data_IF_548471212138
#
_entry.id   IF_548471212138
#
_cell.length_a   1.000
_cell.length_b   1.000
_cell.length_c   1.000
_cell.angle_alpha   90.00
_cell.angle_beta   90.00
_cell.angle_gamma   90.00
#
_symmetry.space_group_name_H-M   'P 1'
#
loop_
_entity.id
_entity.type
_entity.pdbx_description
1 polymer ?
#
# COMPACT_ATOMS: atom_id res chain seq x y z
N UNK A 1 -26.50 -3.90 -2.96
CA UNK A 1 -25.37 -4.40 -1.85
C UNK A 1 -23.87 -4.86 -3.08
N UNK A 2 -23.42 -3.62 -2.55
CA UNK A 2 -21.87 -3.68 -3.15
C UNK A 2 -20.99 -4.71 -2.24
N UNK A 3 -20.42 -6.14 -3.24
CA UNK A 3 -20.10 -7.27 -2.61
C UNK A 3 -18.79 -6.57 -1.89
N UNK A 4 -18.26 -6.45 -0.86
CA UNK A 4 -17.46 -5.91 0.06
C UNK A 4 -16.17 -6.65 -0.54
N UNK A 5 -14.86 -6.08 -1.04
CA UNK A 5 -14.03 -7.08 -0.92
C UNK A 5 -12.84 -6.83 -0.41
N UNK A 6 -11.71 -8.00 0.30
CA UNK A 6 -10.62 -7.23 0.91
C UNK A 6 -9.73 -7.11 0.18
N UNK A 7 -8.70 -6.32 0.24
CA UNK A 7 -7.20 -6.09 -0.09
C UNK A 7 -6.19 -6.11 0.91
N UNK A 8 -5.01 -6.64 0.36
CA UNK A 8 -3.92 -6.16 1.13
C UNK A 8 -2.94 -5.10 -0.18
N UNK A 9 -2.28 -4.40 1.27
CA UNK A 9 -2.03 -3.15 0.94
C UNK A 9 -0.77 -3.60 1.52
N UNK A 10 0.43 -3.10 0.38
CA UNK A 10 1.80 -3.48 1.07
C UNK A 10 2.91 -2.43 0.42
N UNK A 11 3.87 -1.89 1.23
CA UNK A 11 5.09 -1.26 1.12
C UNK A 11 6.14 -1.63 1.18
N UNK A 12 7.17 -1.64 0.18
CA UNK A 12 8.43 -1.78 0.56
C UNK A 12 9.16 -1.02 0.22
N UNK A 13 10.40 -0.57 0.28
CA UNK A 13 11.36 -0.46 0.13
C UNK A 13 11.30 1.11 -0.03
N UNK A 14 10.53 1.79 1.39
CA UNK A 14 10.27 2.68 2.21
C UNK A 14 11.39 3.18 3.24
N UNK A 15 12.59 4.02 2.33
CA UNK A 15 14.07 4.66 2.72
C UNK A 15 14.69 5.08 1.85
N UNK A 16 15.57 5.82 2.43
CA UNK A 16 16.49 6.68 1.29
C UNK A 16 17.54 6.63 1.78
N UNK A 17 18.72 6.34 0.74
CA UNK A 17 20.23 5.61 1.40
C UNK A 17 21.00 7.14 1.37
N UNK A 18 21.63 7.79 1.70
CA UNK A 18 22.78 9.14 2.03
C UNK A 18 24.22 7.96 2.10
N UNK A 19 25.19 9.45 1.44
CA UNK A 19 26.46 8.86 2.08
C UNK A 19 26.88 8.64 3.68
N UNK A 20 25.30 9.15 4.91
CA UNK A 20 25.79 8.87 6.34
C UNK A 20 25.10 7.62 6.47
N UNK A 21 24.51 6.81 5.55
CA UNK A 21 23.51 5.49 5.83
C UNK A 21 22.26 5.70 5.42
N UNK A 22 21.14 5.03 6.03
CA UNK A 22 19.58 4.41 5.50
C UNK A 22 18.94 5.37 6.37
N UNK A 23 18.25 6.40 6.11
CA UNK A 23 17.37 6.73 7.08
C UNK A 23 15.55 6.29 6.14
N UNK A 24 14.97 6.41 7.06
CA UNK A 24 12.96 6.19 6.83
C UNK A 24 12.60 7.35 5.74
N UNK A 25 11.39 6.90 5.63
CA UNK A 25 10.57 7.95 4.33
C UNK A 25 9.54 8.31 4.90
N UNK A 26 8.82 8.95 4.37
CA UNK A 26 7.56 8.71 4.11
C UNK A 26 6.42 9.01 2.60
N UNK A 27 5.54 8.15 2.55
CA UNK A 27 5.08 7.64 1.29
C UNK A 27 3.81 7.83 1.41
N UNK A 28 2.69 8.07 0.61
CA UNK A 28 1.15 8.69 0.50
C UNK A 28 0.32 7.75 -0.74
N UNK A 29 -0.08 6.94 -0.56
CA UNK A 29 -1.05 6.40 -1.23
C UNK A 29 -2.48 6.51 -1.24
N UNK A 30 -2.89 6.83 -2.46
CA UNK A 30 -4.14 7.53 -2.37
C UNK A 30 -4.78 5.79 -2.86
N UNK A 31 -6.20 5.35 -2.59
CA UNK A 31 -7.14 4.68 -2.88
C UNK A 31 -8.10 5.00 -3.69
N UNK A 32 -8.04 4.41 -4.85
CA UNK A 32 -9.10 4.92 -6.26
C UNK A 32 -10.46 3.99 -6.45
N UNK A 33 -11.34 4.32 -6.49
CA UNK A 33 -12.48 3.42 -7.45
C UNK A 33 -12.97 4.69 -8.75
N UNK A 34 -12.47 3.82 -9.78
CA UNK A 34 -12.51 4.35 -10.98
C UNK A 34 -11.92 5.60 -11.12
N UNK A 35 -10.74 5.58 -11.01
CA UNK A 35 -10.03 6.53 -11.06
C UNK A 35 -10.26 8.07 -9.87
N UNK A 36 -11.63 7.58 -9.16
CA UNK A 36 -11.68 8.69 -8.05
C UNK A 36 -10.90 8.52 -6.99
N UNK A 37 -10.30 9.39 -5.39
CA UNK A 37 -9.67 9.12 -5.17
C UNK A 37 -10.70 9.05 -3.65
N UNK A 38 -10.62 7.68 -2.99
CA UNK A 38 -11.89 7.62 -2.58
C UNK A 38 -11.22 7.40 -0.56
N UNK A 39 -10.18 7.33 -0.58
CA UNK A 39 -9.31 6.92 0.50
C UNK A 39 -7.80 7.36 0.71
N UNK A 40 -6.51 8.03 1.49
CA UNK A 40 -5.51 8.05 1.25
C UNK A 40 -5.00 6.92 2.52
N UNK A 41 -3.52 6.57 2.67
CA UNK A 41 -3.36 5.81 3.11
C UNK A 41 -1.60 6.32 3.24
N UNK A 42 -0.99 6.84 4.84
CA UNK A 42 0.65 7.55 5.04
C UNK A 42 0.99 6.55 5.61
N UNK A 43 2.17 6.60 5.08
CA UNK A 43 3.36 5.74 5.50
C UNK A 43 4.10 6.23 5.94
N UNK A 44 4.99 5.98 7.57
CA UNK A 44 6.14 7.14 7.39
C UNK A 44 7.23 5.83 8.48
N UNK A 45 8.04 5.99 8.13
CA UNK A 45 9.26 5.24 9.23
C UNK A 45 10.63 4.13 7.32
N UNK A 46 10.98 3.49 8.58
CA UNK A 46 12.02 2.64 7.44
C UNK A 46 11.74 1.04 7.29
N UNK A 47 11.30 1.18 6.28
CA UNK A 47 10.98 -0.09 5.50
C UNK A 47 11.90 -0.76 4.81
N UNK A 48 12.50 -1.67 5.18
CA UNK A 48 14.16 -2.35 4.46
C UNK A 48 13.69 -3.99 4.52
N UNK A 49 12.40 -4.64 5.06
CA UNK A 49 11.77 -5.98 5.35
C UNK A 49 12.20 -6.46 3.62
N UNK A 50 12.02 -7.82 3.36
CA UNK A 50 11.50 -8.05 2.19
C UNK A 50 10.08 -8.10 2.09
N UNK A 51 9.51 -8.44 3.08
CA UNK A 51 8.08 -8.49 3.45
C UNK A 51 7.13 -7.39 3.31
N UNK A 52 8.09 -6.55 3.11
CA UNK A 52 7.32 -4.91 3.25
C UNK A 52 6.25 -4.72 4.66
N UNK A 53 5.64 -3.65 4.78
CA UNK A 53 4.77 -3.31 5.30
C UNK A 53 3.22 -3.51 5.17
N UNK A 54 2.47 -4.46 5.35
CA UNK A 54 1.05 -4.33 4.97
C UNK A 54 -0.04 -4.43 5.52
N UNK A 55 -0.98 -3.88 5.09
CA UNK A 55 -2.27 -3.32 5.97
C UNK A 55 -3.44 -4.06 5.36
N UNK A 56 -4.34 -4.47 5.86
CA UNK A 56 -5.56 -5.17 5.38
C UNK A 56 -6.30 -4.00 5.09
N UNK A 57 -7.08 -4.03 3.92
CA UNK A 57 -7.47 -3.08 3.79
C UNK A 57 -9.15 -3.35 3.24
N UNK A 58 -10.51 -3.46 3.36
CA UNK A 58 -12.01 -3.67 3.27
C UNK A 58 -12.65 -2.42 2.09
N UNK A 59 -13.15 -2.54 0.81
CA UNK A 59 -13.89 -1.78 0.16
C UNK A 59 -14.78 -2.60 -0.95
N UNK A 60 -15.33 -1.53 -1.85
CA UNK A 60 -15.86 -2.21 -2.94
C UNK A 60 -14.52 -3.20 -3.29
N UNK A 61 -15.19 -3.60 -4.87
CA UNK A 61 -14.41 -4.36 -5.57
C UNK A 61 -13.95 -3.52 -6.53
N UNK A 62 -12.52 -3.80 -7.21
CA UNK A 62 -12.12 -3.03 -8.24
C UNK A 62 -11.71 -1.86 -7.68
N UNK A 63 -11.33 -1.75 -6.60
CA UNK A 63 -10.22 -0.27 -5.99
C UNK A 63 -9.13 -0.67 -6.72
N UNK A 64 -8.41 0.27 -6.62
CA UNK A 64 -6.82 0.34 -7.20
C UNK A 64 -6.20 1.32 -6.23
N UNK A 65 -4.69 1.40 -5.58
CA UNK A 65 -4.14 2.21 -5.07
C UNK A 65 -2.94 2.45 -5.93
N UNK A 66 -2.77 4.08 -5.94
CA UNK A 66 -1.28 4.80 -6.33
C UNK A 66 -0.72 5.19 -5.23
N UNK A 67 0.81 5.19 -5.56
CA UNK A 67 1.73 6.20 -4.93
C UNK A 67 1.11 7.58 -5.39
N UNK A 68 1.43 8.21 -4.29
CA UNK A 68 1.00 10.05 -4.58
C UNK A 68 2.14 10.80 -4.61
N UNK A 69 2.95 10.45 -3.65
CA UNK A 69 4.05 10.91 -3.06
C UNK A 69 5.42 10.63 -3.59
N UNK A 70 5.81 11.62 -4.47
CA UNK A 70 7.28 12.01 -4.92
C UNK A 70 8.33 11.04 -4.12
N UNK A 71 8.21 10.73 -2.78
CA UNK A 71 9.07 10.01 -1.97
C UNK A 71 9.79 8.23 -2.53
N UNK A 72 10.46 7.56 -1.96
CA UNK A 72 10.72 6.08 -1.87
C UNK A 72 9.36 5.36 -1.88
N UNK A 73 9.64 4.47 -2.48
CA UNK A 73 8.41 3.31 -1.64
C UNK A 73 7.54 2.34 -3.12
N UNK A 74 7.73 1.13 -3.29
CA UNK A 74 7.23 0.45 -4.23
C UNK A 74 5.96 -0.61 -3.24
N UNK A 75 5.24 -0.18 -3.86
CA UNK A 75 3.24 -0.40 -3.34
C UNK A 75 2.98 -1.49 -4.58
N UNK A 76 2.16 -2.65 -3.74
CA UNK A 76 1.77 -3.85 -3.77
C UNK A 76 -0.02 -3.64 -3.41
N UNK A 77 -1.14 -3.65 -4.08
CA UNK A 77 -2.27 -3.43 -3.59
C UNK A 77 -3.02 -4.86 -4.38
N UNK A 78 -3.73 -5.90 -3.71
CA UNK A 78 -4.09 -7.05 -4.38
C UNK A 78 -5.19 -7.70 -3.24
N UNK A 79 -6.27 -7.59 -4.47
CA UNK A 79 -7.52 -8.26 -3.87
C UNK A 79 -6.97 -9.69 -3.57
N UNK A 80 -7.78 -10.11 -2.23
CA UNK A 80 -7.58 -11.35 -1.18
C UNK A 80 -9.25 -11.89 -1.59
N UNK A 81 -9.20 -12.58 -2.47
CA UNK A 81 -10.25 -13.50 -2.56
C UNK A 81 -10.24 -14.79 -1.32
N UNK A 82 -11.59 -14.61 -1.13
CA UNK A 82 -11.61 -15.68 0.32
C UNK A 82 -12.03 -17.21 -0.67
N UNK A 83 -10.58 -18.02 -0.54
CA UNK A 83 -10.74 -19.57 -0.77
C UNK A 83 -9.78 -20.07 -0.54
N UNK A 84 -9.33 -20.44 0.00
CA UNK A 84 -8.44 -22.05 0.41
C UNK A 84 -8.78 -22.03 1.84
N UNK A 85 -9.77 -23.28 2.23
CA UNK A 85 -9.41 -24.05 3.05
C UNK A 85 -8.23 -25.40 3.13
N UNK A 86 -7.68 -25.18 3.69
CA UNK A 86 -6.40 -26.46 4.36
C UNK A 86 -6.41 -26.55 5.46
#
# INVERSE_FOLDING_TARGET
MQASQRYRLSIHDLFTVTEGGICGADAVVAILDDGVEVDRVKFTGKCQSEGGYSRSYHGKSGLHAALVSAGPGRISFQARYGSELT
#
